data_IF_219707766842
#
_entry.id   IF_219707766842
#
_cell.length_a   1.000
_cell.length_b   1.000
_cell.length_c   1.000
_cell.angle_alpha   90.00
_cell.angle_beta   90.00
_cell.angle_gamma   90.00
#
_symmetry.space_group_name_H-M   'P 1'
#
loop_
_entity.id
_entity.type
_entity.pdbx_description
1 polymer ?
#
# COMPACT_ATOMS: atom_id res chain seq x y z
N UNK A 1 2.67 -2.91 -19.90
CA UNK A 1 2.42 -1.10 -20.33
C UNK A 1 1.63 -0.10 -19.23
N UNK A 2 1.09 -0.86 -18.37
CA UNK A 2 1.18 -0.19 -17.01
C UNK A 2 1.89 -0.15 -15.44
N UNK A 3 2.24 -1.17 -15.55
CA UNK A 3 3.45 -1.36 -14.46
C UNK A 3 4.32 -0.62 -15.11
N UNK A 4 4.93 -0.70 -16.03
CA UNK A 4 5.99 -0.04 -16.67
C UNK A 4 6.13 1.06 -16.95
N UNK A 5 5.22 2.50 -17.21
CA UNK A 5 4.69 3.47 -17.38
C UNK A 5 4.79 3.91 -15.92
N UNK A 6 3.81 3.19 -14.51
CA UNK A 6 4.13 3.25 -13.29
C UNK A 6 5.46 3.98 -13.00
N UNK A 7 6.26 2.41 -13.35
CA UNK A 7 7.80 2.53 -12.67
C UNK A 7 8.54 3.43 -13.04
N UNK A 8 8.63 4.36 -14.09
CA UNK A 8 9.08 4.87 -14.91
C UNK A 8 8.66 6.20 -14.11
N UNK A 9 7.60 6.52 -14.28
CA UNK A 9 7.02 7.95 -13.42
C UNK A 9 7.76 7.83 -12.25
N UNK A 10 7.54 6.82 -11.12
CA UNK A 10 7.95 6.90 -9.71
C UNK A 10 9.50 7.10 -9.85
N UNK A 11 10.64 6.58 -10.90
CA UNK A 11 12.01 6.57 -11.02
C UNK A 11 12.48 8.17 -11.13
N UNK A 12 11.42 8.60 -12.34
CA UNK A 12 11.86 9.94 -12.61
C UNK A 12 11.62 10.80 -11.60
N UNK A 13 10.74 10.74 -10.53
CA UNK A 13 10.10 11.15 -9.48
C UNK A 13 11.20 11.10 -8.18
N UNK A 14 12.14 10.54 -8.61
CA UNK A 14 13.19 10.39 -7.12
C UNK A 14 12.78 9.42 -6.02
N UNK A 15 11.53 8.75 -6.16
CA UNK A 15 10.68 7.86 -5.52
C UNK A 15 11.79 6.43 -5.07
N UNK A 16 11.86 6.14 -3.87
CA UNK A 16 13.05 4.78 -3.56
C UNK A 16 12.15 3.30 -4.57
N UNK A 17 13.18 2.79 -4.43
CA UNK A 17 12.89 1.56 -5.49
C UNK A 17 12.20 0.50 -4.90
N UNK A 18 11.31 -0.35 -5.72
CA UNK A 18 10.39 -1.08 -5.16
C UNK A 18 9.31 -2.05 -6.21
N UNK A 19 8.67 -2.71 -5.64
CA UNK A 19 7.35 -3.95 -6.05
C UNK A 19 6.30 -2.60 -6.62
N UNK A 20 6.27 -2.49 -8.10
CA UNK A 20 5.02 -2.10 -8.66
C UNK A 20 4.02 -3.08 -8.84
N UNK A 21 3.12 -3.54 -8.03
CA UNK A 21 2.17 -4.64 -8.75
C UNK A 21 0.95 -4.12 -8.92
N UNK A 22 0.20 -4.60 -10.09
CA UNK A 22 -1.06 -4.09 -10.55
C UNK A 22 -1.75 -5.28 -10.72
N UNK A 23 -3.44 -4.98 -10.92
CA UNK A 23 -4.19 -5.64 -11.27
C UNK A 23 -3.83 -6.39 -12.66
N UNK A 24 -4.46 -7.81 -13.13
CA UNK A 24 -3.79 -8.23 -14.46
C UNK A 24 -5.13 -8.56 -14.86
N UNK A 25 -6.80 -8.42 -14.47
CA UNK A 25 -7.91 -8.58 -14.88
C UNK A 25 -8.73 -7.29 -14.68
N UNK A 26 -9.53 -6.92 -15.64
CA UNK A 26 -10.96 -5.67 -15.60
C UNK A 26 -11.74 -6.26 -14.39
N UNK A 27 -11.92 -7.46 -13.96
CA UNK A 27 -12.38 -7.55 -12.87
C UNK A 27 -12.25 -7.54 -11.24
N UNK A 28 -11.02 -6.98 -11.32
CA UNK A 28 -9.86 -6.64 -10.36
C UNK A 28 -9.98 -5.11 -9.97
N UNK A 29 -10.16 -4.30 -10.96
CA UNK A 29 -9.99 -3.01 -11.07
C UNK A 29 -11.05 -2.20 -10.22
N UNK A 30 -12.39 -3.15 -10.49
CA UNK A 30 -13.76 -2.82 -9.43
C UNK A 30 -13.52 -2.34 -8.11
N UNK A 31 -13.61 -0.76 -8.16
CA UNK A 31 -13.78 -0.13 -6.87
C UNK A 31 -14.51 -0.55 -5.51
N UNK A 32 -14.54 -1.88 -5.42
CA UNK A 32 -15.37 -2.80 -3.71
C UNK A 32 -14.23 -3.46 -3.81
N UNK A 33 -15.32 -4.06 -2.68
CA UNK A 33 -14.48 -5.23 -2.54
C UNK A 33 -13.98 -6.82 -2.75
N UNK A 34 -15.19 -7.31 -3.76
CA UNK A 34 -14.67 -8.28 -4.56
C UNK A 34 -13.91 -8.33 -5.20
N UNK A 35 -13.61 -7.00 -5.65
CA UNK A 35 -12.93 -6.45 -6.49
C UNK A 35 -11.34 -5.48 -6.27
N UNK A 36 -10.90 -4.81 -6.33
CA UNK A 36 -9.24 -4.26 -6.07
C UNK A 36 -9.36 -4.32 -4.70
N UNK A 37 -10.25 -4.25 -3.35
CA UNK A 37 -10.30 -4.69 -2.33
C UNK A 37 -9.39 -6.57 -2.15
N UNK A 38 -10.25 -7.02 -2.61
CA UNK A 38 -9.57 -8.88 -2.54
C UNK A 38 -8.36 -8.65 -3.25
N UNK A 39 -7.86 -8.44 -4.23
CA UNK A 39 -6.50 -7.94 -5.15
C UNK A 39 -5.53 -7.51 -4.14
N UNK A 40 -6.05 -6.99 -3.70
CA UNK A 40 -5.08 -6.19 -2.43
C UNK A 40 -4.65 -7.15 -1.52
N UNK A 41 -5.81 -7.41 -0.52
CA UNK A 41 -5.45 -8.50 0.55
C UNK A 41 -4.98 -9.59 0.05
N UNK A 42 -5.30 -10.54 -1.46
CA UNK A 42 -4.99 -11.72 -1.49
C UNK A 42 -3.31 -11.52 -1.68
N UNK A 43 -2.33 -10.13 -2.22
CA UNK A 43 -1.18 -9.90 -2.84
C UNK A 43 -0.58 -9.60 -1.02
N UNK A 44 -1.04 -8.96 -0.16
CA UNK A 44 -0.57 -8.59 1.47
C UNK A 44 -0.30 -10.33 1.88
N UNK A 45 -1.78 -11.26 1.82
CA UNK A 45 -1.33 -12.68 2.51
C UNK A 45 -0.24 -13.15 2.07
N UNK A 46 0.26 -13.27 0.11
CA UNK A 46 1.14 -13.66 -0.35
C UNK A 46 2.53 -13.25 -0.19
N UNK A 47 2.78 -12.23 0.37
CA UNK A 47 3.94 -11.41 1.18
C UNK A 47 4.30 -11.65 1.93
N UNK A 48 2.83 -12.07 3.18
CA UNK A 48 3.20 -12.73 5.06
C UNK A 48 3.71 -13.75 4.59
N UNK A 49 3.13 -15.17 3.67
CA UNK A 49 3.30 -16.24 3.69
C UNK A 49 4.61 -16.56 2.68
N UNK A 50 5.46 -15.82 2.13
CA UNK A 50 6.80 -15.73 1.56
C UNK A 50 7.51 -14.94 3.09
N UNK A 51 7.39 -14.33 3.93
CA UNK A 51 7.74 -14.37 5.56
C UNK A 51 8.35 -13.10 5.20
N UNK A 52 7.66 -11.93 4.82
CA UNK A 52 7.69 -10.44 3.98
C UNK A 52 7.21 -9.64 5.82
N UNK A 53 7.61 -9.07 6.28
CA UNK A 53 7.04 -8.19 7.23
C UNK A 53 6.73 -6.67 6.71
N UNK A 54 5.21 -6.53 6.70
CA UNK A 54 4.60 -5.28 6.49
C UNK A 54 4.69 -4.21 7.31
N UNK A 55 5.79 -3.00 7.57
CA UNK A 55 5.56 -2.52 8.49
C UNK A 55 4.78 -0.94 8.57
N UNK A 56 4.47 -0.79 7.49
CA UNK A 56 3.35 0.05 7.48
C UNK A 56 2.60 -0.19 6.21
N UNK A 57 1.27 0.63 5.88
CA UNK A 57 0.25 0.55 4.84
C UNK A 57 -0.08 2.24 4.74
N UNK A 58 -0.22 2.19 3.31
CA UNK A 58 -0.29 3.78 2.86
C UNK A 58 -1.31 3.76 2.10
N UNK A 59 -2.74 4.39 2.16
CA UNK A 59 -4.15 4.01 1.10
C UNK A 59 -4.83 4.67 1.08
N UNK A 60 -5.94 5.60 0.31
CA UNK A 60 -7.26 6.02 0.30
C UNK A 60 -7.96 6.11 0.29
N UNK A 61 -8.94 4.13 0.33
CA UNK A 61 -10.08 4.26 -0.58
C UNK A 61 -10.83 3.51 0.59
N UNK A 62 -11.77 2.94 1.13
CA UNK A 62 -12.18 1.90 2.11
C UNK A 62 -11.89 0.50 1.87
N UNK A 63 -11.46 0.05 0.39
CA UNK A 63 -10.65 -0.85 -0.34
C UNK A 63 -9.96 -1.35 0.42
N UNK A 64 -8.80 -0.24 0.49
CA UNK A 64 -7.74 -0.25 1.31
C UNK A 64 -7.45 -0.92 2.55
N UNK A 65 -8.42 0.66 3.26
CA UNK A 65 -9.17 -0.14 4.85
C UNK A 65 -9.21 -1.59 4.59
N UNK A 66 -10.54 -1.91 4.18
CA UNK A 66 -10.92 -3.36 4.29
C UNK A 66 -9.18 -4.08 3.80
N UNK A 67 -8.74 -4.35 2.70
CA UNK A 67 -7.82 -4.99 2.65
C UNK A 67 -6.35 -4.76 3.61
N UNK A 68 -6.13 -4.19 4.26
CA UNK A 68 -5.23 -3.96 5.16
C UNK A 68 -5.45 -4.66 6.45
N UNK A 69 -7.22 -4.65 6.81
CA UNK A 69 -7.78 -5.48 8.05
C UNK A 69 -7.53 -6.70 7.61
N UNK A 70 -8.10 -7.83 6.46
CA UNK A 70 -8.04 -8.55 6.18
C UNK A 70 -6.39 -9.37 6.23
N UNK A 71 -5.75 -8.22 6.03
CA UNK A 71 -4.06 -8.96 6.04
C UNK A 71 -3.53 -8.52 7.60
N UNK A 72 -4.44 -8.50 8.59
CA UNK A 72 -3.86 -7.97 9.86
C UNK A 72 -3.18 -7.19 10.30
N UNK A 73 -3.14 -6.24 9.39
CA UNK A 73 -2.05 -5.06 9.46
C UNK A 73 -2.42 -4.74 10.35
N UNK A 74 -1.61 -3.69 11.61
CA UNK A 74 -2.01 -2.64 13.06
C UNK A 74 -2.36 -1.35 12.33
N UNK A 75 -3.75 -1.26 12.95
CA UNK A 75 -4.37 -0.16 12.57
C UNK A 75 -3.57 1.36 12.85
N UNK A 76 -2.99 1.30 13.44
CA UNK A 76 -2.05 2.51 14.63
C UNK A 76 -0.72 2.96 13.13
N UNK A 77 -0.36 1.22 13.00
CA UNK A 77 0.85 1.82 11.78
C UNK A 77 0.11 2.16 9.67
N UNK A 78 -1.00 1.96 9.83
CA UNK A 78 -2.01 1.94 8.72
C UNK A 78 -2.56 3.33 8.05
N UNK A 79 -2.10 4.31 7.57
CA UNK A 79 -2.16 5.13 7.06
C UNK A 79 -3.36 5.45 5.94
N UNK A 80 -4.17 6.39 6.12
CA UNK A 80 -5.12 6.59 5.31
C UNK A 80 -5.86 7.95 4.97
N UNK A 81 -5.39 8.68 3.96
CA UNK A 81 -5.34 9.86 3.24
C UNK A 81 -7.34 10.22 3.06
N UNK A 82 -7.78 11.34 3.44
CA UNK A 82 -9.04 11.79 2.52
C UNK A 82 -9.52 10.94 3.81
N UNK A 83 -11.22 11.05 2.61
CA UNK A 83 -12.46 10.99 3.25
C UNK A 83 -12.68 9.34 4.15
N UNK A 84 -11.95 8.96 3.93
CA UNK A 84 -11.89 7.48 4.45
C UNK A 84 -10.66 7.01 5.21
N UNK A 85 -9.93 7.83 6.26
CA UNK A 85 -8.92 8.57 7.02
C UNK A 85 -10.21 7.81 8.67
N UNK A 86 -8.94 7.21 9.12
CA UNK A 86 -10.17 7.30 10.44
C UNK A 86 -10.68 5.79 10.23
N UNK A 87 -11.22 4.94 9.39
CA UNK A 87 -11.80 4.01 9.08
C UNK A 87 -11.81 2.59 9.87
N UNK A 88 -12.00 2.21 10.20
CA UNK A 88 -11.33 0.76 11.07
C UNK A 88 -10.46 1.08 11.86
N UNK A 89 -10.45 2.55 12.40
CA UNK A 89 -9.32 2.63 13.48
C UNK A 89 -7.71 2.97 13.05
N UNK A 90 -8.06 3.22 11.81
CA UNK A 90 -6.82 3.57 10.87
C UNK A 90 -6.30 4.81 11.32
N UNK A 91 -5.12 5.34 11.25
CA UNK A 91 -4.55 6.71 11.29
C UNK A 91 -5.34 7.44 10.25
N UNK A 92 -5.88 8.55 10.72
CA UNK A 92 -6.48 9.46 9.44
C UNK A 92 -5.34 10.48 9.31
N UNK A 93 -5.54 10.63 7.94
CA UNK A 93 -4.50 11.49 6.97
C UNK A 93 -5.21 12.91 6.45
N UNK A 94 -5.04 14.17 7.13
CA UNK A 94 -5.59 15.38 6.15
C UNK A 94 -4.47 15.52 5.32
N UNK A 95 -5.38 16.26 4.24
CA UNK A 95 -4.41 17.07 3.04
C UNK A 95 -3.42 16.90 2.62
N UNK A 96 -2.06 16.10 3.49
CA UNK A 96 -0.99 15.96 2.98
C UNK A 96 -0.30 14.58 3.34
N UNK A 97 0.51 14.07 3.13
CA UNK A 97 1.41 12.74 3.82
C UNK A 97 2.29 13.54 4.73
N UNK A 98 2.46 14.65 5.51
CA UNK A 98 3.56 15.08 6.17
C UNK A 98 3.21 14.73 7.66
N UNK A 99 1.88 14.48 7.91
CA UNK A 99 1.43 13.93 9.17
C UNK A 99 2.12 12.69 9.43
N UNK A 100 2.12 11.71 8.30
CA UNK A 100 2.70 10.52 8.68
C UNK A 100 4.37 10.63 9.00
N UNK A 101 4.72 11.25 8.68
CA UNK A 101 6.74 12.03 8.93
C UNK A 101 7.30 11.29 10.40
N UNK A 102 6.74 11.77 11.08
CA UNK A 102 7.27 11.26 12.35
C UNK A 102 6.96 10.08 12.47
N UNK A 103 5.90 9.32 11.92
CA UNK A 103 6.43 8.10 12.29
C UNK A 103 7.20 6.94 11.33
N UNK A 104 7.74 7.42 10.14
CA UNK A 104 8.02 6.84 9.34
C UNK A 104 9.79 7.62 10.08
N UNK A 105 10.02 8.57 10.45
CA UNK A 105 11.56 8.99 10.45
C UNK A 105 11.67 8.07 11.79
N UNK A 106 11.22 7.36 12.66
CA UNK A 106 11.29 6.59 13.76
C UNK A 106 11.49 5.03 13.27
N UNK A 107 11.23 4.82 12.22
CA UNK A 107 11.14 3.03 11.34
C UNK A 107 12.38 3.18 10.46
N UNK A 108 13.38 2.30 10.93
CA UNK A 108 14.39 2.09 9.80
C UNK A 108 13.81 2.02 8.38
N UNK A 109 14.98 2.20 7.32
CA UNK A 109 14.00 1.87 6.13
C UNK A 109 14.03 0.32 5.70
N UNK A 110 13.09 -0.08 4.90
CA UNK A 110 13.34 -1.54 4.46
C UNK A 110 14.30 -1.59 3.47
N UNK A 111 15.33 -2.68 3.86
CA UNK A 111 16.40 -3.11 2.68
C UNK A 111 15.26 -3.24 1.58
N UNK A 112 16.03 -3.01 0.55
CA UNK A 112 15.38 -2.91 -1.10
C UNK A 112 15.36 -4.32 -1.34
N UNK A 113 14.31 -5.51 -1.44
CA UNK A 113 14.43 -6.74 -1.63
C UNK A 113 14.45 -7.03 -2.75
N UNK A 114 14.67 -6.42 -4.06
CA UNK A 114 14.22 -6.49 -5.62
C UNK A 114 15.17 -5.35 -5.79
N UNK A 115 16.62 -6.05 -7.00
CA UNK A 115 16.99 -4.93 -7.58
C UNK A 115 16.25 -4.16 -8.25
N UNK A 116 16.57 -2.77 -9.43
CA UNK A 116 15.06 -2.42 -9.87
C UNK A 116 15.62 -2.62 -11.68
N UNK A 117 15.81 -3.98 -11.56
CA UNK A 117 16.35 -4.04 -12.90
C UNK A 117 15.42 -6.06 -13.55
N UNK A 118 14.44 -6.37 -12.91
CA UNK A 118 13.63 -7.35 -12.90
C UNK A 118 12.47 -6.80 -13.65
#
# INVERSE_FOLDING_TARGET
WLCEHSRTWLREGGYPPGVVHTTDRHREVAPRVDGVGRFKADFLARLHGAGYRIAAAYGNAATDVWAYAQAGLPVDHTFIIGPHGGDGGTVAIAGDWSAALPWARQHADAAVPIAADQ
#
